data_IF_474180421318
#
_entry.id   IF_474180421318
#
_cell.length_a   1.000
_cell.length_b   1.000
_cell.length_c   1.000
_cell.angle_alpha   90.00
_cell.angle_beta   90.00
_cell.angle_gamma   90.00
#
_symmetry.space_group_name_H-M   'P 1'
#
loop_
_entity.id
_entity.type
_entity.pdbx_description
1 polymer ?
#
# COMPACT_ATOMS: atom_id res chain seq x y z
N UNK A 1 -8.08 -5.18 -0.52
CA UNK A 1 -7.62 -4.61 0.59
C UNK A 1 -5.96 -4.63 0.82
N UNK A 2 -5.68 -3.34 1.56
CA UNK A 2 -4.65 -3.90 1.74
C UNK A 2 -3.53 -4.31 2.71
N UNK A 3 -2.35 -4.78 2.20
CA UNK A 3 -1.32 -5.15 3.50
C UNK A 3 -0.16 -4.49 3.76
N UNK A 4 -0.05 -3.39 4.93
CA UNK A 4 1.03 -2.29 5.37
C UNK A 4 2.12 -3.74 5.74
N UNK A 5 3.46 -3.32 5.23
CA UNK A 5 4.55 -3.72 5.12
C UNK A 5 5.79 -3.01 5.71
N UNK A 6 6.48 -2.80 6.72
CA UNK A 6 7.21 -2.29 6.93
C UNK A 6 8.96 -2.90 7.08
N UNK A 7 9.96 -2.64 7.48
CA UNK A 7 10.99 -3.18 7.58
C UNK A 7 11.24 -3.53 9.18
N UNK A 8 10.92 -3.20 10.13
CA UNK A 8 10.98 -3.75 11.62
C UNK A 8 9.32 -3.79 12.36
N UNK A 9 9.72 -4.74 13.55
CA UNK A 9 9.04 -4.96 14.16
C UNK A 9 7.87 -3.47 14.73
N UNK A 10 9.01 -3.02 15.28
CA UNK A 10 8.76 -1.40 15.91
C UNK A 10 7.91 -0.75 15.64
N UNK A 11 8.65 -0.60 13.68
CA UNK A 11 7.66 0.11 12.45
C UNK A 11 6.26 -0.19 12.76
N UNK A 12 5.74 -1.59 12.25
CA UNK A 12 4.64 -1.93 12.34
C UNK A 12 3.66 -2.01 13.63
N UNK A 13 4.37 -2.00 14.98
CA UNK A 13 3.57 -1.71 16.15
C UNK A 13 3.16 0.18 15.87
N UNK A 14 3.48 0.70 15.30
CA UNK A 14 2.89 2.14 14.82
C UNK A 14 1.67 1.93 13.84
N UNK A 15 2.18 0.96 13.11
CA UNK A 15 1.15 0.84 11.76
C UNK A 15 -0.18 0.28 12.46
N UNK A 16 -0.24 -0.43 13.20
CA UNK A 16 -1.19 -1.21 13.92
C UNK A 16 -1.69 -0.13 14.71
N UNK A 17 -1.70 0.45 15.68
CA UNK A 17 -1.93 1.35 16.47
C UNK A 17 -3.14 2.46 15.72
N UNK A 18 -2.36 2.83 14.29
CA UNK A 18 -2.98 3.44 13.27
C UNK A 18 -4.14 2.32 12.71
N UNK A 19 -3.78 1.74 12.72
CA UNK A 19 -5.16 0.36 11.94
C UNK A 19 -6.17 0.47 12.93
N UNK A 20 -5.52 -0.19 14.29
CA UNK A 20 -7.33 -0.11 15.36
C UNK A 20 -7.33 1.52 15.28
N UNK A 21 -7.00 2.15 15.72
CA UNK A 21 -7.53 3.73 15.70
C UNK A 21 -8.34 4.21 14.17
N UNK A 22 -8.00 4.12 13.38
CA UNK A 22 -8.38 4.68 12.60
C UNK A 22 -9.34 4.14 11.57
N UNK A 23 -8.81 2.70 10.85
CA UNK A 23 -9.22 1.66 10.10
C UNK A 23 -9.90 0.39 11.11
N UNK A 24 -10.12 0.69 12.40
CA UNK A 24 -11.14 -0.90 13.12
C UNK A 24 -10.16 -2.04 13.05
N UNK A 25 -8.80 -1.87 12.28
CA UNK A 25 -8.19 -3.27 12.44
C UNK A 25 -8.45 -3.97 10.95
N UNK A 26 -8.61 -3.24 10.41
CA UNK A 26 -9.05 -3.73 9.10
C UNK A 26 -8.11 -4.15 7.81
N UNK A 27 -6.91 -3.53 8.21
CA UNK A 27 -5.56 -3.50 7.29
C UNK A 27 -5.25 -4.59 7.57
N UNK A 28 -4.33 -5.31 6.70
CA UNK A 28 -3.12 -6.20 7.52
C UNK A 28 -2.06 -5.99 7.47
N UNK A 29 -1.45 -5.96 8.67
CA UNK A 29 0.12 -5.12 8.70
C UNK A 29 0.52 -6.25 9.58
N UNK A 30 2.33 -6.12 8.56
CA UNK A 30 3.36 -7.43 8.73
C UNK A 30 4.73 -6.09 9.04
N UNK A 31 5.71 -7.62 9.36
CA UNK A 31 6.89 -6.57 9.08
C UNK A 31 7.87 -7.54 8.51
N UNK A 32 8.93 -6.81 7.67
CA UNK A 32 9.81 -7.94 7.39
C UNK A 32 10.94 -8.42 8.08
N UNK A 33 10.51 -8.32 9.45
CA UNK A 33 11.37 -9.10 10.42
C UNK A 33 12.59 -8.17 10.96
N UNK A 34 12.87 -7.11 10.49
CA UNK A 34 13.82 -6.01 10.63
C UNK A 34 15.48 -6.33 9.81
N UNK A 35 15.51 -7.10 8.60
CA UNK A 35 16.57 -7.43 7.36
C UNK A 35 16.55 -5.66 6.72
N UNK A 36 17.92 -5.91 7.03
CA UNK A 36 18.68 -4.59 6.08
C UNK A 36 18.59 -4.65 4.75
N UNK A 37 19.05 -5.88 4.37
CA UNK A 37 19.16 -6.47 2.76
C UNK A 37 18.21 -7.14 2.14
N UNK A 38 18.04 -7.07 1.20
CA UNK A 38 17.42 -7.81 0.28
C UNK A 38 17.37 -10.03 0.48
N UNK A 39 18.33 -10.15 0.84
CA UNK A 39 18.86 -11.46 1.17
C UNK A 39 18.42 -11.65 2.71
N UNK A 40 17.93 -10.95 3.47
CA UNK A 40 17.32 -11.18 4.49
C UNK A 40 16.09 -11.28 4.91
N UNK A 41 15.27 -10.97 3.96
CA UNK A 41 13.92 -10.86 3.81
C UNK A 41 13.61 -11.56 2.78
N UNK A 42 13.93 -11.74 1.34
CA UNK A 42 13.72 -12.56 0.70
C UNK A 42 12.57 -13.70 0.95
N UNK A 43 12.39 -14.68 1.85
CA UNK A 43 12.09 -16.20 2.32
C UNK A 43 10.30 -15.68 2.64
N UNK A 44 10.66 -13.91 3.63
CA UNK A 44 9.64 -13.36 3.73
C UNK A 44 8.58 -12.52 2.34
N UNK A 45 9.07 -11.92 1.86
CA UNK A 45 8.68 -11.63 0.63
C UNK A 45 8.11 -12.77 -0.41
N UNK A 46 8.95 -13.95 -0.65
CA UNK A 46 8.08 -15.27 -0.93
C UNK A 46 6.88 -15.44 -0.26
N UNK A 47 6.84 -16.00 0.61
CA UNK A 47 4.91 -15.88 1.52
C UNK A 47 4.32 -14.57 1.10
N UNK A 48 4.76 -13.15 0.69
CA UNK A 48 3.61 -12.95 0.11
C UNK A 48 3.18 -12.98 -1.06
N UNK A 49 3.79 -14.00 -2.17
CA UNK A 49 3.68 -13.99 -3.58
C UNK A 49 1.97 -14.87 -3.58
N UNK A 50 1.78 -15.35 -2.27
CA UNK A 50 0.36 -15.80 -2.71
C UNK A 50 -0.61 -15.36 -1.30
N UNK A 51 0.07 -14.01 -0.99
CA UNK A 51 -1.16 -13.21 0.05
C UNK A 51 -2.49 -12.36 -0.99
N UNK A 52 -3.58 -12.69 -0.51
CA UNK A 52 -4.64 -11.72 -1.58
C UNK A 52 -4.80 -9.96 -1.37
N UNK A 53 -4.08 -9.73 -0.47
CA UNK A 53 -4.01 -8.43 -0.33
C UNK A 53 -2.78 -7.77 -1.12
N UNK A 54 -3.22 -6.63 -1.11
CA UNK A 54 -2.13 -5.33 -2.22
C UNK A 54 -1.34 -5.11 -1.17
N UNK A 55 0.13 -5.23 -1.24
CA UNK A 55 0.99 -4.52 -0.15
C UNK A 55 1.40 -3.31 -0.35
N UNK A 56 1.00 -2.76 0.72
CA UNK A 56 2.07 -1.44 0.97
C UNK A 56 2.94 -1.45 1.81
N UNK A 57 4.07 -0.82 0.60
CA UNK A 57 5.63 -0.88 1.57
C UNK A 57 5.74 0.43 1.92
N UNK A 58 5.96 0.30 3.34
CA UNK A 58 6.44 2.05 4.02
C UNK A 58 8.06 1.70 4.71
N UNK A 59 8.85 2.41 4.33
CA UNK A 59 10.38 2.66 4.75
C UNK A 59 10.86 4.02 4.83
N UNK A 60 11.18 3.77 6.18
CA UNK A 60 12.04 6.10 6.49
C UNK A 60 13.34 5.94 5.27
N UNK A 61 13.58 6.90 5.80
CA UNK A 61 14.72 7.62 4.44
C UNK A 61 16.66 6.36 4.55
N UNK A 62 16.64 6.06 5.97
CA UNK A 62 17.74 4.99 5.63
C UNK A 62 17.49 3.86 5.35
N UNK A 63 16.39 3.32 4.76
CA UNK A 63 15.97 2.15 4.21
C UNK A 63 15.89 1.97 2.65
N UNK A 64 16.29 3.31 2.22
CA UNK A 64 15.83 3.63 0.80
C UNK A 64 16.24 3.16 0.05
N UNK A 65 17.75 2.35 -0.07
CA UNK A 65 18.58 0.93 -0.81
C UNK A 65 17.52 -0.37 -0.60
N UNK A 66 16.76 -0.58 0.53
CA UNK A 66 16.20 -2.04 0.62
C UNK A 66 14.68 -1.58 0.19
N UNK A 67 14.33 -0.11 -0.16
CA UNK A 67 12.95 -0.08 -0.56
C UNK A 67 12.72 -0.32 -2.13
N UNK A 68 14.21 0.05 -2.33
CA UNK A 68 14.91 0.16 -4.22
C UNK A 68 14.84 -1.39 -4.28
N UNK A 69 15.07 -2.31 -3.49
CA UNK A 69 15.56 -3.72 -4.02
C UNK A 69 14.09 -4.35 -4.42
N UNK A 70 13.44 -4.07 -3.02
CA UNK A 70 12.02 -4.41 -2.75
C UNK A 70 10.94 -3.86 -3.97
N UNK A 71 10.82 -2.90 -4.32
CA UNK A 71 10.43 -2.46 -5.32
C UNK A 71 10.18 -3.24 -6.70
N UNK A 72 12.01 -3.60 -6.93
CA UNK A 72 11.98 -4.05 -8.20
C UNK A 72 11.47 -5.34 -8.26
N UNK A 73 11.59 -5.98 -6.81
CA UNK A 73 11.13 -7.62 -6.66
C UNK A 73 9.54 -7.64 -6.67
N UNK A 74 9.10 -6.56 -6.59
CA UNK A 74 7.36 -6.42 -6.74
C UNK A 74 6.91 -6.37 -8.20
N UNK A 75 7.67 -5.54 -8.90
CA UNK A 75 7.76 -4.80 -10.01
C UNK A 75 7.43 -6.55 -11.61
N UNK A 76 8.94 -7.29 -10.72
CA UNK A 76 8.99 -8.33 -11.53
C UNK A 76 7.57 -9.16 -11.59
N UNK A 77 7.03 -9.89 -10.41
CA UNK A 77 6.21 -10.28 -9.92
C UNK A 77 4.74 -10.05 -10.85
N UNK A 78 4.56 -8.67 -11.52
CA UNK A 78 3.67 -7.58 -11.93
C UNK A 78 2.33 -7.61 -10.99
N UNK A 79 2.57 -7.68 -9.89
CA UNK A 79 1.73 -7.26 -9.03
C UNK A 79 1.02 -6.21 -8.29
N UNK A 80 -0.08 -5.57 -8.42
CA UNK A 80 -0.43 -4.34 -7.72
C UNK A 80 0.61 -3.90 -6.30
N UNK A 81 1.18 -3.07 -6.28
CA UNK A 81 1.78 -3.06 -5.02
C UNK A 81 1.97 -1.17 -5.38
N UNK A 82 1.85 -0.59 -3.56
CA UNK A 82 3.35 0.64 -3.90
C UNK A 82 4.03 0.78 -2.56
N UNK A 83 4.93 1.51 -2.63
CA UNK A 83 6.07 1.30 -2.09
C UNK A 83 6.23 3.24 -1.79
N UNK A 84 6.33 3.29 -0.61
CA UNK A 84 6.89 4.78 -0.25
C UNK A 84 8.08 4.89 0.39
N UNK A 85 8.92 5.29 0.45
CA UNK A 85 10.31 6.40 1.23
C UNK A 85 9.41 7.60 1.89
N UNK A 86 9.33 7.33 2.91
CA UNK A 86 9.17 8.52 4.10
C UNK A 86 10.32 9.31 4.75
N UNK A 87 10.34 10.99 4.65
CA UNK A 87 11.46 11.44 4.83
C UNK A 87 11.85 11.75 6.46
N UNK A 88 11.60 10.76 7.11
CA UNK A 88 11.55 10.26 8.45
C UNK A 88 12.67 8.78 8.45
N UNK A 89 13.81 9.05 8.94
CA UNK A 89 14.69 8.26 9.27
C UNK A 89 14.08 6.12 9.32
N UNK A 90 12.99 6.45 10.52
CA UNK A 90 12.19 5.32 10.33
C UNK A 90 10.67 5.54 10.66
N UNK A 91 9.71 4.73 9.76
CA UNK A 91 8.66 5.20 9.79
C UNK A 91 7.64 5.02 11.22
N UNK A 92 8.48 4.45 11.92
CA UNK A 92 7.66 5.10 13.74
C UNK A 92 8.19 6.32 14.26
N UNK A 93 9.02 7.41 13.55
CA UNK A 93 9.43 8.41 13.75
C UNK A 93 8.45 9.80 13.50
N UNK A 94 7.90 9.22 12.22
CA UNK A 94 6.34 10.03 11.75
C UNK A 94 5.65 10.30 12.67
N UNK A 95 4.78 11.32 12.62
CA UNK A 95 3.46 12.00 13.57
C UNK A 95 2.86 11.17 13.09
N UNK A 96 2.13 10.80 13.89
CA UNK A 96 0.50 9.36 13.74
C UNK A 96 -0.14 10.36 12.48
N UNK A 97 -0.38 11.50 12.70
CA UNK A 97 -1.95 12.02 11.84
C UNK A 97 -0.69 12.19 10.34
N UNK A 98 0.79 12.36 10.12
CA UNK A 98 0.88 12.55 8.89
C UNK A 98 1.28 11.16 8.28
N UNK A 99 1.59 10.09 9.36
CA UNK A 99 1.33 8.78 8.62
C UNK A 99 0.23 7.87 8.18
N UNK A 100 -1.05 8.73 8.92
CA UNK A 100 -1.96 8.24 8.63
C UNK A 100 -2.65 9.03 7.33
N UNK A 101 -2.62 10.23 7.00
CA UNK A 101 -2.41 10.79 5.56
C UNK A 101 -1.67 10.98 4.54
N UNK A 102 -1.06 10.14 4.80
CA UNK A 102 -0.03 9.38 3.95
C UNK A 102 -0.44 7.90 3.37
N UNK A 103 -0.98 7.12 4.71
CA UNK A 103 -2.03 6.21 4.45
C UNK A 103 -3.51 6.51 3.39
N UNK A 104 -3.89 7.27 3.86
CA UNK A 104 -5.02 7.62 2.76
C UNK A 104 -5.14 8.16 1.39
N UNK A 105 -3.70 9.10 1.37
CA UNK A 105 -3.08 9.11 -0.31
C UNK A 105 -2.73 8.16 -0.84
N UNK A 106 -2.01 7.00 -0.27
CA UNK A 106 -2.02 5.86 -0.98
C UNK A 106 -3.00 4.91 -1.48
N UNK A 107 -4.27 5.03 -0.41
CA UNK A 107 -5.38 4.13 -0.79
C UNK A 107 -6.13 5.18 -1.75
N UNK A 108 -6.10 6.49 -1.86
CA UNK A 108 -6.82 7.32 -3.08
C UNK A 108 -6.01 6.91 -4.39
N UNK A 109 -4.48 6.71 -4.31
CA UNK A 109 -3.70 6.39 -5.56
C UNK A 109 -4.25 5.50 -6.16
N UNK A 110 -4.67 4.33 -5.29
CA UNK A 110 -5.08 2.55 -6.11
C UNK A 110 -6.38 2.76 -6.41
N UNK A 111 -7.35 3.74 -5.71
CA UNK A 111 -8.83 3.88 -6.15
C UNK A 111 -8.53 5.01 -7.82
N UNK A 112 -8.41 5.67 -7.60
CA UNK A 112 -7.80 6.80 -8.45
C UNK A 112 -7.03 5.97 -10.12
N UNK A 113 -5.94 5.56 -9.20
CA UNK A 113 -5.06 4.80 -10.64
C UNK A 113 -6.02 3.32 -11.08
N UNK A 114 -6.72 3.82 -11.95
CA UNK A 114 -7.04 2.33 -12.73
C UNK A 114 -6.92 2.69 -14.37
N UNK A 115 -5.53 1.62 -14.70
CA UNK A 115 -5.51 1.77 -16.29
C UNK A 115 -6.06 0.81 -16.96
N UNK A 116 -5.78 0.99 -18.54
CA UNK A 116 -6.60 -0.28 -19.25
C UNK A 116 -5.54 -1.21 -20.23
N UNK A 117 -5.10 -1.92 -20.06
CA UNK A 117 -4.28 -2.79 -20.76
C UNK A 117 -4.66 -4.39 -21.17
N UNK A 118 -6.07 -4.14 -22.52
CA UNK A 118 -6.35 -5.38 -22.02
C UNK A 118 -7.52 -5.87 -21.29
N UNK A 119 -7.32 -5.22 -19.83
CA UNK A 119 -7.97 -5.54 -19.10
C UNK A 119 -8.24 -4.04 -17.74
N UNK A 120 -9.10 -3.93 -16.98
CA UNK A 120 -8.74 -3.29 -15.87
C UNK A 120 -7.95 -3.65 -14.84
N UNK A 121 -6.59 -2.42 -14.84
CA UNK A 121 -6.20 -3.11 -13.61
C UNK A 121 -5.72 -1.49 -12.97
N UNK A 122 -5.15 -2.06 -11.43
CA UNK A 122 -5.21 -1.10 -10.61
C UNK A 122 -3.98 -0.70 -10.92
N UNK A 123 -3.16 0.71 -11.18
CA UNK A 123 -1.65 1.06 -11.43
C UNK A 123 -2.28 2.64 -10.43
N UNK A 124 -1.37 2.47 -9.25
CA UNK A 124 -1.15 3.59 -8.25
C UNK A 124 0.06 4.71 -8.97
N UNK A 125 0.18 4.56 -10.02
CA UNK A 125 1.31 5.70 -10.75
C UNK A 125 0.19 6.70 -11.26
N UNK A 126 -1.46 6.32 -11.16
CA UNK A 126 -2.27 7.39 -11.53
C UNK A 126 -1.77 7.76 -12.85
N UNK A 127 -2.34 6.76 -13.86
CA UNK A 127 -2.02 6.89 -15.03
C UNK A 127 -2.78 7.96 -16.18
N UNK A 128 -3.65 8.12 -15.46
CA UNK A 128 -5.38 9.55 -15.62
C UNK A 128 -4.74 10.80 -15.49
N UNK A 129 -3.63 10.85 -14.93
CA UNK A 129 -3.13 12.04 -14.39
C UNK A 129 -3.99 12.93 -13.54
N UNK A 130 -5.01 12.27 -12.83
CA UNK A 130 -5.78 13.28 -11.97
C UNK A 130 -5.10 13.50 -10.74
N UNK A 131 -5.71 14.99 -10.37
CA UNK A 131 -5.20 14.75 -8.56
C UNK A 131 -5.47 13.92 -7.57
N UNK A 132 -4.86 13.59 -7.38
CA UNK A 132 -5.27 12.31 -5.85
C UNK A 132 -5.62 13.03 -5.00
N UNK A 133 -6.73 12.88 -4.85
CA UNK A 133 -7.43 13.36 -3.53
C UNK A 133 -8.57 12.36 -2.90
N UNK A 134 -8.38 12.06 -1.73
CA UNK A 134 -9.44 10.67 -0.85
C UNK A 134 -10.79 10.96 -0.91
N UNK A 135 -11.32 12.41 -1.04
CA UNK A 135 -12.38 12.38 -1.50
C UNK A 135 -13.00 12.64 -3.10
N UNK A 136 -12.00 11.86 -4.00
CA UNK A 136 -12.57 11.25 -5.38
C UNK A 136 -12.54 10.01 -5.13
N UNK A 137 -13.67 8.93 -5.45
CA UNK A 137 -13.36 7.73 -5.52
C UNK A 137 -14.06 7.03 -6.80
N UNK A 138 -13.81 6.34 -7.31
CA UNK A 138 -14.28 5.52 -8.70
C UNK A 138 -14.78 4.01 -8.13
N UNK A 139 -16.53 5.12 -8.68
CA UNK A 139 -17.51 4.29 -8.32
C UNK A 139 -17.82 2.76 -9.59
N UNK A 140 -17.11 1.75 -9.29
CA UNK A 140 -17.11 0.86 -10.28
C UNK A 140 -18.52 0.00 -9.98
N UNK A 141 -19.82 0.45 -10.75
CA UNK A 141 -20.68 -0.48 -11.09
C UNK A 141 -20.84 -1.47 -12.15
N UNK A 142 -20.37 -2.42 -12.04
CA UNK A 142 -20.64 -3.91 -12.56
C UNK A 142 -22.12 -4.65 -12.37
N UNK A 143 -22.54 -5.51 -13.49
CA UNK A 143 -23.37 -6.11 -13.60
C UNK A 143 -24.92 -5.64 -13.77
N UNK A 144 -25.91 -6.51 -14.43
CA UNK A 144 -27.21 -5.77 -14.43
C UNK A 144 -27.78 -4.88 -13.41
N UNK A 145 -27.26 -5.92 -12.05
CA UNK A 145 -28.20 -5.37 -11.08
C UNK A 145 -27.66 -4.16 -10.25
N UNK A 146 -26.70 -3.44 -10.88
CA UNK A 146 -26.14 -2.41 -10.23
C UNK A 146 -26.92 -1.43 -9.68
N UNK A 147 -27.66 -1.39 -11.42
CA UNK A 147 -29.11 -0.01 -11.62
C UNK A 147 -29.71 -0.13 -10.33
N UNK A 148 -30.09 -1.17 -10.13
CA UNK A 148 -31.27 -1.70 -9.14
C UNK A 148 -30.94 -0.72 -7.82
N UNK A 149 -29.51 -0.99 -7.16
CA UNK A 149 -28.99 -1.12 -5.90
C UNK A 149 -28.40 1.13 -6.20
N UNK A 150 -28.63 2.06 -7.27
CA UNK A 150 -28.36 3.21 -6.93
C UNK A 150 -29.65 3.59 -6.52
N UNK A 151 -30.00 4.41 -5.37
CA UNK A 151 -31.04 4.97 -5.46
C UNK A 151 -30.64 6.99 -5.58
N UNK A 152 -31.33 7.10 -6.45
CA UNK A 152 -31.44 8.98 -6.43
C UNK A 152 -31.83 9.32 -5.01
#
# INVERSE_FOLDING_TARGET
MFHLIVRARKDAKALKYINERNYGGFLKVSSLGGGRRFEEVENILEGLKEDSYIPILLFGEKEKDLAKDISEYFLELKRPFYSRVLRTKKVRNMRIDELYAHLEEIKARFRLGIEWDGTYKLNPENPLGIEINPDYDIYLAFGDASRENMKE
#
